data_IF_516457753798
#
_entry.id   IF_516457753798
#
_cell.length_a   1.000
_cell.length_b   1.000
_cell.length_c   1.000
_cell.angle_alpha   90.00
_cell.angle_beta   90.00
_cell.angle_gamma   90.00
#
_symmetry.space_group_name_H-M   'P 1'
#
loop_
_entity.id
_entity.type
_entity.pdbx_description
1 polymer ?
#
# COMPACT_ATOMS: atom_id res chain seq x y z
N UNK A 1 11.54 -15.80 -1.31
CA UNK A 1 10.37 -15.60 -0.79
C UNK A 1 9.32 -15.10 -1.00
N UNK A 2 8.06 -15.09 -1.48
CA UNK A 2 7.18 -14.28 -1.78
C UNK A 2 6.72 -13.25 -0.19
N UNK A 3 6.96 -12.05 -0.48
CA UNK A 3 6.77 -10.83 0.71
C UNK A 3 5.74 -10.35 0.29
N UNK A 4 4.65 -10.18 2.36
CA UNK A 4 3.63 -10.01 1.76
C UNK A 4 3.16 -8.64 2.82
N UNK A 5 2.52 -7.59 2.15
CA UNK A 5 2.62 -6.06 2.95
C UNK A 5 1.33 -5.58 2.31
N UNK A 6 1.31 -4.16 2.50
CA UNK A 6 0.59 -3.45 2.51
C UNK A 6 0.66 -2.22 1.51
N UNK A 7 0.23 -1.41 0.55
CA UNK A 7 0.67 0.17 0.50
C UNK A 7 -0.46 0.88 0.73
N UNK A 8 -0.84 2.31 0.76
CA UNK A 8 -2.11 3.05 1.16
C UNK A 8 -1.22 4.02 1.24
N UNK A 9 -2.79 4.83 1.15
CA UNK A 9 -2.88 6.16 1.14
C UNK A 9 -3.24 7.06 2.18
N UNK A 10 -2.75 8.31 3.02
CA UNK A 10 -2.99 9.01 4.23
C UNK A 10 -3.28 10.41 3.47
N UNK A 11 -4.84 10.62 4.14
CA UNK A 11 -5.86 11.38 3.13
C UNK A 11 -6.56 12.08 4.04
N UNK A 12 -6.64 13.49 4.39
CA UNK A 12 -7.71 13.76 5.40
C UNK A 12 -7.73 13.28 6.53
N UNK A 13 -6.48 12.57 7.26
CA UNK A 13 -6.24 12.15 8.12
C UNK A 13 -7.12 10.40 8.33
N UNK A 14 -7.33 10.10 6.95
CA UNK A 14 -7.88 8.57 6.89
C UNK A 14 -6.80 7.84 5.91
N UNK A 15 -6.43 6.58 7.04
CA UNK A 15 -5.70 5.63 6.02
C UNK A 15 -6.86 5.22 5.01
N UNK A 16 -6.31 5.11 3.90
CA UNK A 16 -6.72 3.79 2.83
C UNK A 16 -6.12 2.80 2.37
N UNK A 17 -6.00 1.55 2.66
CA UNK A 17 -4.67 0.73 2.94
C UNK A 17 -5.17 -0.47 1.78
N UNK A 18 -4.38 -0.68 0.78
CA UNK A 18 -4.42 -2.20 0.13
C UNK A 18 -3.49 -3.62 0.73
N UNK A 19 -3.28 -4.29 0.55
CA UNK A 19 -3.34 -5.38 0.45
C UNK A 19 -1.83 -5.52 -0.87
N UNK A 20 -1.22 -5.81 -0.52
CA UNK A 20 0.43 -6.47 -1.61
C UNK A 20 0.55 -7.62 -1.56
N UNK A 21 0.38 -8.66 -2.28
CA UNK A 21 0.24 -10.06 -2.23
C UNK A 21 2.03 -10.54 -2.18
N UNK A 22 2.39 -9.87 -3.02
CA UNK A 22 3.70 -11.00 -3.36
C UNK A 22 4.78 -9.75 -3.76
N UNK A 23 6.48 -9.75 -3.62
CA UNK A 23 7.79 -9.02 -3.90
C UNK A 23 7.46 -7.88 -3.03
N UNK A 24 6.67 -7.72 -1.58
CA UNK A 24 7.11 -6.63 -1.14
C UNK A 24 7.70 -6.14 0.06
N UNK A 25 9.18 -6.97 -0.12
CA UNK A 25 10.10 -6.01 0.13
C UNK A 25 10.85 -4.83 -0.57
N UNK A 26 11.86 -4.65 0.03
CA UNK A 26 12.51 -3.08 -0.42
C UNK A 26 12.75 -2.77 -1.48
N UNK A 27 12.99 -3.70 -2.03
CA UNK A 27 13.93 -3.80 -3.85
C UNK A 27 12.85 -4.22 -4.71
N UNK A 28 11.73 -4.40 -4.51
CA UNK A 28 10.58 -5.09 -5.21
C UNK A 28 9.61 -3.40 -4.94
N UNK A 29 8.42 -3.77 -4.36
CA UNK A 29 7.12 -2.67 -4.13
C UNK A 29 7.85 -1.23 -3.97
N UNK A 30 8.74 -1.74 -2.72
CA UNK A 30 9.37 -0.55 -2.36
C UNK A 30 9.65 0.29 -3.41
N UNK A 31 10.83 -0.08 -4.06
CA UNK A 31 11.17 0.61 -5.62
C UNK A 31 10.41 1.22 -6.52
N UNK A 32 9.22 -0.01 -6.73
CA UNK A 32 8.25 0.76 -7.58
C UNK A 32 7.51 1.77 -6.66
N UNK A 33 7.20 1.89 -5.40
CA UNK A 33 6.57 3.02 -5.04
C UNK A 33 7.25 3.88 -5.50
N UNK A 34 8.61 3.89 -4.62
CA UNK A 34 9.19 5.07 -4.73
C UNK A 34 9.96 5.64 -6.06
N UNK A 35 9.87 5.26 -7.08
CA UNK A 35 10.41 4.98 -8.47
C UNK A 35 8.83 6.07 -8.98
N UNK A 36 7.87 5.26 -8.79
CA UNK A 36 6.51 5.82 -9.23
C UNK A 36 6.40 7.06 -8.29
N UNK A 37 6.90 7.93 -7.48
CA UNK A 37 6.58 9.10 -6.68
C UNK A 37 7.67 9.82 -7.27
N UNK A 38 8.70 9.58 -7.70
CA UNK A 38 9.93 10.24 -8.10
C UNK A 38 9.48 10.96 -9.60
N UNK A 39 9.20 9.78 -10.23
CA UNK A 39 8.87 9.88 -12.34
C UNK A 39 7.24 10.46 -12.63
N UNK A 40 6.64 9.76 -11.63
CA UNK A 40 5.03 9.10 -12.29
C UNK A 40 4.05 9.92 -11.66
N UNK A 41 3.62 10.15 -10.56
CA UNK A 41 3.06 10.50 -9.63
C UNK A 41 2.79 11.65 -10.25
N UNK A 42 1.30 12.33 -9.93
CA UNK A 42 0.55 13.45 -10.31
C UNK A 42 1.57 14.75 -9.57
N UNK A 43 1.33 15.57 -10.08
CA UNK A 43 1.43 16.92 -8.49
C UNK A 43 0.43 16.82 -7.60
N UNK A 44 1.04 17.15 -6.92
CA UNK A 44 0.57 16.72 -4.79
C UNK A 44 -0.97 17.35 -4.78
N UNK A 45 -1.55 18.05 -5.53
CA UNK A 45 -2.83 18.55 -5.35
C UNK A 45 -3.65 17.81 -5.65
N UNK A 46 -3.11 17.29 -7.61
CA UNK A 46 -4.20 16.23 -8.44
C UNK A 46 -4.08 15.09 -7.43
N UNK A 47 -2.84 14.52 -7.13
CA UNK A 47 -2.24 13.31 -6.21
C UNK A 47 -3.56 12.90 -5.36
N UNK A 48 -3.71 14.37 -4.16
CA UNK A 48 -4.61 14.38 -3.56
C UNK A 48 -5.90 13.71 -3.61
N UNK A 49 -6.43 14.76 -4.43
CA UNK A 49 -7.87 14.39 -5.58
C UNK A 49 -8.00 12.80 -5.45
N UNK A 50 -7.37 12.43 -6.07
CA UNK A 50 -7.69 11.11 -6.35
C UNK A 50 -7.24 10.30 -5.53
N UNK A 51 -6.39 10.31 -4.80
CA UNK A 51 -6.24 9.31 -3.37
C UNK A 51 -7.63 9.32 -2.59
N UNK A 52 -8.26 10.39 -2.48
CA UNK A 52 -9.73 11.11 -1.73
C UNK A 52 -11.04 10.24 -2.30
N UNK A 53 -10.81 10.31 -3.70
CA UNK A 53 -11.54 9.76 -4.73
C UNK A 53 -11.46 7.95 -4.66
N UNK A 54 -10.54 7.58 -4.39
CA UNK A 54 -10.24 6.15 -3.99
C UNK A 54 -11.71 5.45 -2.91
N UNK A 55 -12.67 4.58 -3.67
CA UNK A 55 -13.61 4.14 -2.79
C UNK A 55 -12.87 2.53 -2.25
N UNK A 56 -12.93 2.51 -1.02
CA UNK A 56 -12.38 1.66 -0.22
C UNK A 56 -14.18 0.84 0.17
N UNK A 57 -14.13 -0.74 -0.51
CA UNK A 57 -14.55 -1.75 0.02
C UNK A 57 -14.63 -2.74 0.55
N UNK A 58 -15.61 -3.06 1.24
CA UNK A 58 -15.39 -4.30 2.63
C UNK A 58 -14.90 -5.36 1.48
N UNK A 59 -13.88 -6.53 2.33
CA UNK A 59 -13.27 -7.59 1.69
C UNK A 59 -14.58 -8.68 1.64
N UNK A 60 -15.92 -8.31 2.27
CA UNK A 60 -16.75 -9.19 2.32
C UNK A 60 -17.66 -8.75 1.50
N UNK A 61 -18.34 -7.63 1.04
CA UNK A 61 -18.59 -6.90 0.14
C UNK A 61 -18.53 -8.04 -1.66
N UNK A 62 -19.28 -7.73 -2.62
CA UNK A 62 -18.95 -8.25 -3.61
C UNK A 62 -19.21 -7.36 -4.78
N UNK A 63 -18.29 -7.01 -5.92
CA UNK A 63 -18.31 -5.93 -6.47
C UNK A 63 -19.78 -6.27 -7.72
N UNK A 64 -20.20 -5.10 -8.02
CA UNK A 64 -21.37 -4.92 -8.99
C UNK A 64 -20.85 -5.46 -10.49
N UNK A 65 -22.02 -5.44 -11.28
CA UNK A 65 -21.61 -5.91 -12.58
C UNK A 65 -21.08 -4.69 -13.20
N UNK A 66 -21.57 -3.36 -12.92
CA UNK A 66 -20.81 -2.26 -13.12
C UNK A 66 -19.00 -1.99 -12.84
N UNK A 67 -18.72 -2.43 -11.78
CA UNK A 67 -17.63 -2.51 -11.28
C UNK A 67 -16.46 -3.89 -11.93
N UNK A 68 -17.36 -4.99 -12.24
CA UNK A 68 -16.53 -6.32 -12.86
C UNK A 68 -16.18 -5.74 -14.28
N UNK A 69 -17.40 -4.84 -15.60
CA UNK A 69 -16.98 -4.37 -16.25
C UNK A 69 -16.01 -3.49 -16.67
N UNK A 70 -15.99 -2.48 -15.62
CA UNK A 70 -14.83 -1.26 -15.74
C UNK A 70 -13.75 -1.78 -14.93
N UNK A 71 -13.20 -2.67 -14.41
CA UNK A 71 -12.40 -3.42 -13.54
C UNK A 71 -12.12 -4.41 -14.42
N UNK A 72 -12.36 -5.16 -15.42
CA UNK A 72 -11.98 -6.14 -16.19
C UNK A 72 -10.77 -6.61 -16.06
N UNK A 73 -9.82 -5.44 -16.97
CA UNK A 73 -8.24 -4.90 -17.45
C UNK A 73 -7.53 -5.56 -15.88
N UNK A 74 -7.81 -5.43 -14.50
CA UNK A 74 -6.80 -5.07 -13.57
C UNK A 74 -7.41 -7.27 -12.74
N UNK A 75 -8.13 -7.52 -13.33
CA UNK A 75 -8.85 -9.39 -13.21
C UNK A 75 -7.11 -10.21 -12.68
N UNK A 76 -7.09 -10.59 -12.25
CA UNK A 76 -6.41 -12.17 -12.23
C UNK A 76 -6.73 -13.00 -13.06
N UNK A 77 -5.63 -12.77 -13.81
CA UNK A 77 -4.91 -13.81 -15.36
C UNK A 77 -6.10 -15.34 -14.97
N UNK A 78 -5.66 -16.14 -14.26
CA UNK A 78 -6.13 -17.26 -13.81
C UNK A 78 -7.65 -17.31 -13.32
N UNK A 79 -8.59 -16.17 -13.24
CA UNK A 79 -9.73 -16.15 -12.58
C UNK A 79 -10.71 -16.28 -13.90
N UNK A 80 -11.56 -17.38 -14.38
CA UNK A 80 -12.44 -17.19 -15.30
C UNK A 80 -13.53 -16.48 -15.27
N UNK A 81 -14.00 -16.05 -14.27
CA UNK A 81 -14.91 -14.78 -13.48
C UNK A 81 -14.62 -14.63 -12.07
N UNK A 82 -14.28 -12.93 -11.93
CA UNK A 82 -14.18 -12.63 -10.56
C UNK A 82 -15.55 -12.15 -10.16
N UNK A 83 -15.49 -13.12 -9.14
CA UNK A 83 -16.17 -12.67 -8.03
C UNK A 83 -16.26 -11.93 -7.16
N UNK A 84 -15.08 -12.09 -6.58
CA UNK A 84 -14.26 -11.37 -5.30
C UNK A 84 -14.07 -9.95 -5.54
N UNK A 85 -13.69 -9.05 -4.73
CA UNK A 85 -12.46 -7.72 -5.07
C UNK A 85 -11.43 -8.07 -5.02
N UNK A 86 -11.08 -8.76 -4.43
CA UNK A 86 -9.79 -9.66 -4.56
C UNK A 86 -9.17 -9.72 -5.80
N UNK A 87 -10.06 -10.81 -6.42
CA UNK A 87 -9.65 -11.56 -7.87
C UNK A 87 -10.03 -10.07 -9.13
N UNK A 88 -10.90 -9.15 -8.63
CA UNK A 88 -10.61 -8.34 -9.55
C UNK A 88 -10.06 -7.17 -9.64
N UNK A 89 -9.09 -6.92 -8.57
CA UNK A 89 -8.25 -5.86 -8.22
C UNK A 89 -7.01 -6.24 -7.97
N UNK A 90 -6.73 -7.79 -8.06
CA UNK A 90 -5.39 -8.55 -8.09
C UNK A 90 -4.32 -7.69 -8.81
N UNK A 91 -4.30 -7.18 -10.39
CA UNK A 91 -3.29 -6.88 -10.89
C UNK A 91 -3.22 -4.93 -9.58
N UNK A 92 -3.99 -4.83 -9.00
CA UNK A 92 -3.45 -3.18 -8.85
C UNK A 92 -2.53 -3.13 -7.34
N UNK A 93 -2.64 -4.49 -6.87
CA UNK A 93 -2.06 -5.00 -5.52
C UNK A 93 -0.77 -4.40 -5.90
N UNK A 94 -0.06 -3.66 -4.98
CA UNK A 94 1.54 -3.26 -4.43
C UNK A 94 1.77 -2.18 -5.75
N UNK A 95 0.57 -1.70 -6.46
CA UNK A 95 1.05 -0.68 -7.50
C UNK A 95 0.13 0.58 -7.46
N UNK A 96 0.79 2.25 -6.69
CA UNK A 96 0.20 2.71 -6.58
C UNK A 96 -0.59 3.43 -7.61
N UNK A 97 0.20 3.67 -8.76
CA UNK A 97 -0.70 4.36 -10.22
C UNK A 97 -1.80 3.66 -10.29
N UNK A 98 -1.91 2.14 -10.40
CA UNK A 98 -3.11 1.18 -10.82
C UNK A 98 -3.92 1.76 -9.96
N UNK A 99 -3.75 1.16 -8.51
CA UNK A 99 -4.60 1.96 -7.63
C UNK A 99 -5.15 2.61 -8.02
N UNK A 100 -4.97 4.01 -7.93
CA UNK A 100 -5.52 5.49 -8.26
C UNK A 100 -5.87 5.20 -10.00
N UNK A 101 -5.43 4.87 -10.83
CA UNK A 101 -6.80 4.54 -12.12
C UNK A 101 -7.60 3.46 -12.14
N UNK A 102 -7.43 2.45 -10.99
CA UNK A 102 -8.94 1.68 -10.71
C UNK A 102 -10.06 2.39 -9.84
N UNK A 103 -9.23 3.24 -9.20
CA UNK A 103 -10.02 4.52 -7.89
C UNK A 103 -11.05 3.37 -7.07
N UNK A 104 -10.51 2.32 -7.07
CA UNK A 104 -11.06 1.58 -5.87
C UNK A 104 -9.96 0.67 -4.79
N UNK A 105 -10.38 0.62 -3.96
CA UNK A 105 -9.62 -0.87 -3.12
C UNK A 105 -9.97 -1.15 -2.45
N UNK A 106 -9.95 -2.82 -2.03
CA UNK A 106 -10.35 -3.60 -1.11
C UNK A 106 -9.74 -3.02 0.38
N UNK A 107 -10.64 -3.07 1.14
CA UNK A 107 -10.03 -2.55 2.36
C UNK A 107 -9.14 -3.41 2.99
N UNK A 108 -7.70 -3.49 3.58
CA UNK A 108 -6.75 -4.18 4.25
C UNK A 108 -6.35 -3.18 5.11
N UNK A 109 -7.24 -2.51 6.29
CA UNK A 109 -6.93 -1.99 7.40
C UNK A 109 -6.24 -2.54 8.33
N UNK A 110 -7.34 -3.49 8.59
CA UNK A 110 -6.85 -4.77 9.28
C UNK A 110 -5.21 -5.59 9.45
N UNK A 111 -4.77 -5.82 8.22
CA UNK A 111 -3.40 -6.57 7.56
C UNK A 111 -2.53 -5.97 8.35
N UNK A 112 -2.00 -4.86 8.63
CA UNK A 112 -1.24 -4.31 9.34
C UNK A 112 -0.94 -4.87 10.73
N UNK A 113 -1.83 -5.36 11.16
CA UNK A 113 -1.84 -6.47 12.65
C UNK A 113 -1.73 -7.88 12.33
N UNK A 114 -1.44 -8.02 10.96
CA UNK A 114 -1.37 -9.76 10.55
C UNK A 114 0.35 -9.78 10.81
N UNK A 115 0.21 -11.48 11.33
CA UNK A 115 1.68 -12.09 11.64
C UNK A 115 2.34 -12.19 10.09
N UNK A 116 1.80 -12.08 9.18
CA UNK A 116 2.37 -12.38 8.04
C UNK A 116 2.83 -11.16 7.11
N UNK A 117 2.25 -9.85 7.84
CA UNK A 117 2.53 -8.32 7.08
C UNK A 117 3.98 -8.52 7.54
N UNK A 118 4.86 -8.53 5.99
CA UNK A 118 6.45 -8.34 6.43
C UNK A 118 6.68 -6.56 5.99
N UNK A 119 6.31 -5.91 5.31
CA UNK A 119 6.56 -5.05 4.81
C UNK A 119 5.13 -3.88 4.45
N UNK A 120 5.58 -2.49 4.52
CA UNK A 120 3.95 -1.83 4.60
C UNK A 120 4.95 -0.25 3.88
N UNK A 121 4.16 0.03 2.92
CA UNK A 121 4.24 1.99 2.12
C UNK A 121 2.75 2.82 1.95
N UNK A 122 3.17 3.56 3.38
CA UNK A 122 2.39 4.77 3.32
C UNK A 122 2.65 5.78 2.24
N UNK A 123 1.82 6.22 1.61
CA UNK A 123 1.99 7.73 1.23
C UNK A 123 1.45 8.92 1.70
N UNK A 124 1.81 8.90 2.92
CA UNK A 124 0.76 10.53 3.65
C UNK A 124 1.34 11.47 3.18
N UNK A 125 0.02 11.83 2.47
CA UNK A 125 -0.36 13.20 1.62
C UNK A 125 -0.46 14.28 2.74
N UNK A 126 -0.95 14.06 3.89
CA UNK A 126 -0.89 15.62 4.76
C UNK A 126 0.10 15.65 5.13
N UNK A 127 1.11 15.21 5.53
CA UNK A 127 2.33 15.08 6.00
C UNK A 127 3.44 15.47 4.81
N UNK A 128 2.99 14.90 3.78
CA UNK A 128 4.00 14.64 2.07
C UNK A 128 5.10 14.15 2.52
N UNK A 129 4.94 13.01 3.15
CA UNK A 129 6.09 11.91 3.49
C UNK A 129 5.65 10.49 3.07
N UNK A 130 6.61 9.85 2.15
CA UNK A 130 6.47 8.35 2.09
C UNK A 130 7.33 7.46 3.61
N UNK A 131 6.54 6.58 3.84
CA UNK A 131 6.36 6.29 5.38
C UNK A 131 6.78 4.39 5.34
N UNK A 132 7.97 4.28 5.09
CA UNK A 132 8.47 2.45 4.88
C UNK A 132 8.11 1.84 6.76
N UNK A 133 7.41 0.69 6.93
CA UNK A 133 7.11 -0.08 7.66
C UNK A 133 7.62 -1.99 7.40
N UNK A 134 8.20 -2.20 8.59
CA UNK A 134 8.66 -3.12 8.75
C UNK A 134 8.06 -3.75 9.65
N UNK A 135 7.37 -5.50 9.47
CA UNK A 135 6.27 -6.41 10.52
C UNK A 135 7.41 -7.68 11.29
N UNK A 136 6.62 -8.01 11.59
CA UNK A 136 7.52 -9.27 11.97
C UNK A 136 7.85 -8.70 13.95
N UNK A 137 6.99 -8.09 14.31
CA UNK A 137 7.77 -7.06 15.76
C UNK A 137 7.10 -8.18 16.96
N UNK A 138 8.32 -8.96 17.68
CA UNK A 138 7.82 -9.20 18.81
C UNK A 138 7.57 -9.05 19.76
N UNK A 139 7.69 -7.15 19.84
CA UNK A 139 7.42 -7.10 20.81
C UNK A 139 6.34 -5.60 20.97
N UNK A 140 5.55 -5.03 21.95
CA UNK A 140 5.34 -3.38 21.59
C UNK A 140 6.29 -2.48 21.17
N UNK A 141 5.49 -1.80 20.33
CA UNK A 141 6.78 -0.56 19.84
C UNK A 141 6.01 1.01 19.73
N UNK A 142 7.19 2.19 19.70
CA UNK A 142 6.15 3.18 19.78
C UNK A 142 6.59 3.92 18.71
N UNK A 143 6.76 3.05 17.78
CA UNK A 143 7.11 3.89 16.70
C UNK A 143 6.10 4.02 15.46
N UNK A 144 5.54 5.13 14.85
CA UNK A 144 4.64 5.52 13.40
C UNK A 144 3.03 5.16 14.09
N UNK A 145 2.03 5.00 13.06
CA UNK A 145 0.60 5.02 12.97
C UNK A 145 0.18 3.90 13.77
N UNK A 146 1.02 2.69 13.81
CA UNK A 146 0.84 1.20 14.12
C UNK A 146 0.95 0.81 15.56
N UNK A 147 1.70 1.52 16.28
CA UNK A 147 2.31 1.82 17.21
C UNK A 147 1.41 1.51 18.67
N UNK A 148 -0.30 1.48 18.14
CA UNK A 148 -1.33 1.65 19.01
C UNK A 148 -1.64 -0.25 18.98
N UNK A 149 -1.23 -0.94 19.03
CA UNK A 149 -1.44 -2.53 18.72
C UNK A 149 -0.49 -2.94 20.10
N UNK A 150 -1.21 -3.64 20.97
CA UNK A 150 -0.39 -4.59 22.23
C UNK A 150 -0.16 -5.81 22.09
N UNK A 151 -0.78 -6.50 21.00
CA UNK A 151 -0.64 -7.67 19.83
C UNK A 151 1.01 -7.35 19.59
N UNK A 152 1.71 -8.43 20.10
CA UNK A 152 2.80 -8.86 18.72
C UNK A 152 2.76 -9.38 17.27
N UNK A 153 3.25 -8.41 16.64
CA UNK A 153 2.72 -8.37 15.03
C UNK A 153 3.00 -7.25 14.24
N UNK A 154 2.61 -5.66 14.79
CA UNK A 154 2.38 -4.86 14.63
C UNK A 154 3.25 -4.33 13.32
N UNK A 155 3.42 -3.68 12.78
CA UNK A 155 5.36 -3.08 11.51
C UNK A 155 5.62 -1.51 12.27
N UNK A 156 6.27 -1.43 12.60
CA UNK A 156 7.05 -0.60 13.26
C UNK A 156 7.67 0.28 11.75
N UNK A 157 7.46 1.62 12.15
CA UNK A 157 7.78 2.93 11.05
C UNK A 157 9.76 2.60 11.24
N UNK A 158 10.20 1.90 10.23
CA UNK A 158 11.59 2.24 9.60
C UNK A 158 12.16 3.61 9.25
N UNK A 159 11.59 4.10 8.39
CA UNK A 159 12.05 5.26 7.64
C UNK A 159 11.15 6.30 7.30
N UNK A 160 10.96 7.59 7.50
CA UNK A 160 10.18 8.40 6.32
C UNK A 160 10.82 9.48 5.52
N UNK A 161 10.49 9.61 4.47
CA UNK A 161 11.14 10.42 2.88
C UNK A 161 9.79 11.68 3.07
N UNK A 162 10.29 12.85 3.26
CA UNK A 162 9.62 13.59 2.39
C UNK A 162 9.25 13.61 1.13
N UNK A 163 8.18 13.94 0.77
CA UNK A 163 7.95 13.49 -1.09
C UNK A 163 8.83 14.67 -2.02
N UNK A 164 9.33 15.75 -1.56
CA UNK A 164 10.14 16.47 -2.00
C UNK A 164 11.55 16.35 -2.44
N UNK A 165 12.12 15.20 -1.30
CA UNK A 165 13.46 15.31 -1.21
C UNK A 165 13.34 13.58 -1.16
N UNK A 166 12.89 12.90 -2.40
CA UNK A 166 13.29 11.35 -2.13
C UNK A 166 14.72 11.22 -2.70
N UNK A 167 14.87 9.61 -1.63
CA UNK A 167 15.91 9.07 -1.81
C UNK A 167 16.26 8.48 -3.04
N UNK A 168 17.49 8.24 -3.28
CA UNK A 168 17.96 7.36 -4.73
C UNK A 168 17.07 5.65 -4.53
N UNK A 169 17.39 4.99 -5.69
CA UNK A 169 17.12 3.86 -4.96
C UNK A 169 17.98 2.82 -4.57
N UNK A 170 19.35 3.70 -4.77
CA UNK A 170 20.63 2.49 -3.88
C UNK A 170 20.25 3.47 -2.41
N UNK A 171 20.51 4.60 -2.15
CA UNK A 171 20.50 4.74 -0.72
C UNK A 171 19.03 4.76 0.01
N UNK A 172 17.72 4.16 -0.32
CA UNK A 172 16.63 3.66 0.36
C UNK A 172 17.03 2.41 0.48
N UNK A 173 17.39 1.15 -0.34
CA UNK A 173 17.82 -0.31 -0.17
C UNK A 173 19.34 0.12 1.30
N UNK A 174 20.21 0.67 1.07
CA UNK A 174 21.44 0.85 1.85
C UNK A 174 20.12 1.25 3.51
N UNK A 175 19.44 2.29 3.27
CA UNK A 175 19.04 2.36 4.89
C UNK A 175 18.00 0.97 4.90
N UNK A 176 17.48 0.56 4.22
CA UNK A 176 16.39 -0.34 4.86
C UNK A 176 17.01 -1.80 5.16
N UNK A 177 18.41 -2.00 4.78
CA UNK A 177 19.20 -2.73 5.14
C UNK A 177 19.81 -3.00 6.32
N UNK A 178 20.26 -1.76 6.57
CA UNK A 178 20.75 -0.78 7.80
C UNK A 178 20.07 -1.01 8.99
N UNK A 179 18.33 -1.36 8.94
CA UNK A 179 17.28 -0.53 9.61
C UNK A 179 16.49 -1.85 10.82
#
# INVERSE_FOLDING_TARGET
MATRGFLGFVIDRTAKISYAHDDTYPAGVGVLVLTWLRIAAPPLDVLRKQAAAVRVVSPTSRPTPGDIARLAQYTDPCSSQARYWWELLWQTQGDPEKILQAGVIEDASDFPADPHCEWGYMIDLDNKVLEVYRGGQSRPHQRGRFATDTSAGAPWLVMGWTLEDLPTDREFLETLASA
#
